data_IF_113881630661
#
_entry.id   IF_113881630661
#
_cell.length_a   1.000
_cell.length_b   1.000
_cell.length_c   1.000
_cell.angle_alpha   90.00
_cell.angle_beta   90.00
_cell.angle_gamma   90.00
#
_symmetry.space_group_name_H-M   'P 1'
#
loop_
_entity.id
_entity.type
_entity.pdbx_description
1 polymer ?
#
# COMPACT_ATOMS: atom_id res chain seq x y z
N UNK A 1 1.31 20.66 14.37
CA UNK A 1 2.52 20.91 14.99
C UNK A 1 3.63 21.14 14.05
N UNK A 2 3.55 22.00 13.25
CA UNK A 2 4.35 22.04 11.89
C UNK A 2 6.38 22.20 12.18
N UNK A 3 6.33 21.49 11.03
CA UNK A 3 8.13 20.65 11.14
C UNK A 3 7.93 20.13 10.03
N UNK A 4 8.82 20.20 8.90
CA UNK A 4 10.20 20.98 8.79
C UNK A 4 10.10 21.40 7.34
N UNK A 5 11.16 22.38 7.11
CA UNK A 5 11.49 23.20 5.95
C UNK A 5 12.03 22.19 4.68
N UNK A 6 11.60 22.70 3.65
CA UNK A 6 12.04 22.36 2.23
C UNK A 6 13.51 22.59 2.51
N UNK A 7 14.40 21.56 2.26
CA UNK A 7 15.44 21.47 2.17
C UNK A 7 16.06 20.46 0.59
N UNK A 8 16.35 21.09 -0.73
CA UNK A 8 16.76 20.22 -1.59
C UNK A 8 18.20 19.79 -1.63
N UNK A 9 18.15 18.71 -1.18
CA UNK A 9 19.86 17.70 -0.72
C UNK A 9 19.34 16.73 -1.68
N UNK A 10 20.11 16.91 -2.58
CA UNK A 10 20.80 15.46 -3.38
C UNK A 10 21.72 15.04 -2.39
N UNK A 11 21.10 13.81 -1.96
CA UNK A 11 22.30 13.07 -1.12
C UNK A 11 23.62 12.19 -2.04
N UNK A 12 24.23 12.98 -1.88
CA UNK A 12 25.46 11.89 -2.27
C UNK A 12 26.00 11.18 -1.29
N UNK A 13 26.21 9.58 -1.14
CA UNK A 13 26.15 8.63 -0.05
C UNK A 13 27.43 8.50 -0.47
N UNK A 14 28.50 9.11 -0.29
CA UNK A 14 30.19 8.77 -0.45
C UNK A 14 31.52 9.31 0.55
N UNK A 15 31.84 8.06 1.03
CA UNK A 15 33.40 7.75 1.68
C UNK A 15 32.74 7.59 3.31
N UNK A 16 33.81 6.99 3.90
CA UNK A 16 35.01 6.24 3.74
C UNK A 16 35.06 4.43 3.89
N UNK A 17 36.35 4.23 3.67
CA UNK A 17 36.27 2.37 3.98
C UNK A 17 36.82 2.17 5.33
N UNK A 18 36.00 1.40 5.90
CA UNK A 18 36.10 0.87 6.47
C UNK A 18 36.11 -0.75 6.57
N UNK A 19 37.36 -1.38 7.28
CA UNK A 19 38.00 -3.32 7.24
C UNK A 19 37.10 -4.10 7.60
N UNK A 20 35.58 -4.00 7.71
CA UNK A 20 34.79 -4.80 7.98
C UNK A 20 33.71 -4.82 6.63
N UNK A 21 33.56 -4.96 5.67
CA UNK A 21 32.71 -5.32 4.19
C UNK A 21 30.86 -5.36 4.52
N UNK A 22 30.54 -4.32 4.89
CA UNK A 22 29.12 -4.38 5.09
C UNK A 22 29.01 -3.73 3.68
N UNK A 23 28.34 -4.55 2.81
CA UNK A 23 27.56 -4.64 1.67
C UNK A 23 27.23 -3.40 1.49
N UNK A 24 27.34 -2.55 0.83
CA UNK A 24 27.16 -0.83 -0.01
C UNK A 24 25.79 -1.49 -0.40
N UNK A 25 24.58 -1.04 -0.21
CA UNK A 25 23.53 -0.94 -1.07
C UNK A 25 23.81 0.21 -2.09
N UNK A 26 24.09 -0.07 -3.37
CA UNK A 26 23.60 1.36 -4.24
C UNK A 26 21.95 1.45 -4.94
N UNK A 27 21.51 2.35 -3.74
CA UNK A 27 19.96 2.92 -3.83
C UNK A 27 19.90 3.34 -5.36
N UNK A 28 21.23 4.35 -6.59
CA UNK A 28 20.92 4.49 -7.64
C UNK A 28 20.95 6.07 -7.14
N UNK A 29 21.07 6.94 -8.47
CA UNK A 29 20.31 8.30 -7.89
C UNK A 29 18.76 7.98 -8.47
N UNK A 30 17.79 8.29 -7.81
CA UNK A 30 16.54 8.75 -7.77
C UNK A 30 16.34 9.79 -7.50
N UNK A 31 15.64 11.12 -7.97
CA UNK A 31 14.42 12.08 -7.64
C UNK A 31 14.05 11.57 -6.64
N UNK A 32 13.87 12.86 -5.29
CA UNK A 32 12.70 12.30 -4.28
C UNK A 32 11.84 13.14 -5.23
N UNK A 33 10.98 12.21 -4.73
CA UNK A 33 9.45 12.75 -4.78
C UNK A 33 9.34 13.58 -3.92
N UNK A 34 9.12 15.36 -4.15
CA UNK A 34 8.75 16.41 -3.18
C UNK A 34 6.90 16.26 -3.22
N UNK A 35 7.11 16.93 -2.16
CA UNK A 35 5.44 16.74 -1.40
C UNK A 35 4.85 17.82 -1.98
N UNK A 36 3.66 17.56 -2.14
CA UNK A 36 2.52 18.81 -2.49
C UNK A 36 1.69 19.11 -1.55
N UNK A 37 1.03 19.87 -1.77
CA UNK A 37 -0.20 20.48 -0.58
C UNK A 37 -1.54 19.63 -0.86
N UNK A 38 -1.79 18.95 0.83
CA UNK A 38 -2.70 18.18 1.25
C UNK A 38 -3.75 19.21 1.51
N UNK A 39 -4.74 18.70 0.57
CA UNK A 39 -6.29 18.82 0.83
C UNK A 39 -6.92 18.81 1.83
N UNK A 40 -7.89 19.89 2.63
CA UNK A 40 -8.76 19.18 3.42
C UNK A 40 -9.25 17.92 3.72
N UNK A 41 -9.87 16.83 4.70
CA UNK A 41 -10.13 15.90 4.93
C UNK A 41 -11.34 15.94 4.05
N UNK A 42 -11.95 15.17 3.26
CA UNK A 42 -13.36 14.90 2.81
C UNK A 42 -14.59 14.22 3.74
N UNK A 43 -15.62 14.81 3.98
CA UNK A 43 -16.43 14.05 4.75
C UNK A 43 -16.83 12.66 4.78
N UNK A 44 -17.50 12.06 5.70
CA UNK A 44 -17.89 10.77 5.51
C UNK A 44 -19.68 11.23 6.12
N UNK A 45 -20.68 10.74 4.72
CA UNK A 45 -22.12 10.50 5.24
C UNK A 45 -22.47 9.76 6.28
N UNK A 46 -23.39 10.56 7.37
CA UNK A 46 -23.58 10.14 8.52
C UNK A 46 -24.02 8.58 8.54
N UNK A 47 -25.12 8.13 7.16
CA UNK A 47 -25.83 6.65 7.23
C UNK A 47 -25.00 5.67 7.14
N UNK A 48 -23.21 6.15 6.19
CA UNK A 48 -22.57 5.21 6.34
C UNK A 48 -21.69 4.99 7.55
N UNK A 49 -21.92 3.43 7.67
CA UNK A 49 -21.30 2.67 8.80
C UNK A 49 -19.57 2.98 9.01
N UNK A 50 -19.23 3.28 10.09
CA UNK A 50 -17.78 3.75 10.51
C UNK A 50 -17.07 2.83 11.31
N UNK A 51 -15.94 2.17 11.24
CA UNK A 51 -15.29 1.11 12.21
C UNK A 51 -14.97 2.24 13.44
N UNK A 52 -14.66 1.11 14.26
CA UNK A 52 -14.14 1.95 15.55
C UNK A 52 -13.60 3.03 15.46
N UNK A 53 -12.11 2.95 14.97
CA UNK A 53 -11.39 4.18 14.95
C UNK A 53 -11.59 4.95 14.09
N UNK A 54 -12.77 5.45 14.18
CA UNK A 54 -13.05 6.64 13.78
C UNK A 54 -13.54 7.60 14.31
N UNK A 55 -13.42 7.28 15.68
CA UNK A 55 -14.43 7.90 16.53
C UNK A 55 -12.86 8.04 17.63
N UNK A 56 -12.40 7.60 17.45
CA UNK A 56 -10.84 8.13 18.63
C UNK A 56 -9.95 8.26 17.55
N UNK A 57 -9.27 9.10 18.46
CA UNK A 57 -8.14 10.10 17.54
C UNK A 57 -6.80 9.14 17.46
N UNK A 58 -6.18 9.04 16.59
CA UNK A 58 -5.13 7.99 16.10
C UNK A 58 -4.92 6.26 16.41
N UNK A 59 -6.54 5.76 17.14
CA UNK A 59 -6.62 4.44 17.58
C UNK A 59 -6.30 3.07 16.65
N UNK A 60 -5.53 2.81 16.93
CA UNK A 60 -5.51 1.55 15.81
C UNK A 60 -6.45 0.49 15.44
N UNK A 61 -6.57 -0.42 15.06
CA UNK A 61 -7.26 -1.41 14.88
C UNK A 61 -6.60 -2.37 14.85
N UNK A 62 -7.00 -3.66 16.05
CA UNK A 62 -6.31 -4.55 15.46
C UNK A 62 -6.90 -5.49 16.11
N UNK A 63 -7.31 -7.11 15.56
CA UNK A 63 -7.63 -8.30 16.09
C UNK A 63 -6.70 -8.94 17.15
N UNK A 64 -7.69 -9.31 18.13
CA UNK A 64 -7.04 -9.33 19.38
C UNK A 64 -6.37 -11.28 18.55
N UNK A 65 -5.07 -11.05 19.42
CA UNK A 65 -4.37 -12.19 19.94
C UNK A 65 -3.53 -13.14 18.78
N UNK A 66 -4.88 -13.78 18.46
CA UNK A 66 -4.66 -15.00 17.33
C UNK A 66 -5.19 -14.83 15.89
N UNK A 67 -4.66 -15.35 15.00
CA UNK A 67 -5.59 -15.39 13.62
C UNK A 67 -6.64 -15.70 13.34
N UNK A 68 -7.79 -15.20 13.12
CA UNK A 68 -9.39 -15.47 13.21
C UNK A 68 -9.42 -16.30 12.05
N UNK A 69 -9.98 -17.24 12.50
CA UNK A 69 -10.94 -18.57 11.78
C UNK A 69 -11.94 -17.80 11.55
N UNK A 70 -12.44 -17.66 10.01
CA UNK A 70 -13.80 -17.08 9.79
C UNK A 70 -14.78 -18.46 9.76
N UNK A 71 -15.98 -17.40 10.48
CA UNK A 71 -17.21 -18.24 9.87
C UNK A 71 -17.66 -18.12 8.09
N UNK A 72 -18.82 -18.83 7.89
CA UNK A 72 -19.17 -18.83 6.72
C UNK A 72 -19.82 -17.13 6.45
N UNK A 73 -20.47 -16.59 7.47
CA UNK A 73 -21.27 -15.24 7.40
C UNK A 73 -19.64 -14.07 6.97
N UNK A 74 -18.61 -14.36 7.66
CA UNK A 74 -17.96 -13.39 7.70
C UNK A 74 -16.95 -13.62 6.38
N UNK A 75 -16.87 -14.77 5.79
CA UNK A 75 -16.10 -15.27 4.61
C UNK A 75 -16.88 -13.90 3.34
N UNK A 76 -18.03 -14.56 3.91
CA UNK A 76 -19.01 -13.62 2.67
C UNK A 76 -19.02 -12.17 2.71
N UNK A 77 -18.88 -11.57 3.89
CA UNK A 77 -18.42 -10.12 4.10
C UNK A 77 -17.31 -9.73 3.62
N UNK A 78 -16.20 -10.80 3.74
CA UNK A 78 -14.73 -10.21 3.05
C UNK A 78 -14.65 -10.81 1.62
N UNK A 79 -15.51 -11.77 1.21
CA UNK A 79 -16.04 -11.59 -0.23
C UNK A 79 -16.64 -10.02 -0.83
N UNK A 80 -17.53 -9.51 -0.30
CA UNK A 80 -18.32 -8.64 -0.69
C UNK A 80 -17.26 -7.19 -0.40
N UNK A 81 -16.57 -6.94 0.47
CA UNK A 81 -15.67 -5.69 1.01
C UNK A 81 -14.40 -6.11 -0.20
N UNK A 82 -14.18 -7.14 -0.43
CA UNK A 82 -12.94 -7.41 -1.52
C UNK A 82 -13.34 -6.82 -2.86
N UNK A 83 -14.50 -7.60 -2.88
CA UNK A 83 -14.64 -7.30 -4.58
C UNK A 83 -15.21 -5.74 -4.70
N UNK A 84 -15.46 -5.14 -3.70
CA UNK A 84 -15.94 -3.67 -3.93
C UNK A 84 -14.60 -2.76 -4.22
N UNK A 85 -13.43 -3.18 -3.26
CA UNK A 85 -12.18 -3.08 -2.92
C UNK A 85 -11.69 -2.78 -4.31
N UNK A 86 -11.94 -4.19 -4.84
CA UNK A 86 -10.78 -4.41 -6.30
C UNK A 86 -11.57 -3.57 -7.56
N UNK A 87 -12.67 -3.25 -7.27
CA UNK A 87 -13.21 -2.60 -8.37
C UNK A 87 -13.09 -1.19 -8.46
N UNK A 88 -13.38 -0.47 -7.33
CA UNK A 88 -12.75 0.72 -7.05
C UNK A 88 -10.98 1.11 -7.28
N UNK A 89 -10.17 0.43 -6.64
CA UNK A 89 -8.92 0.27 -7.58
C UNK A 89 -9.01 -0.25 -8.81
N UNK A 90 -9.57 -0.90 -9.52
CA UNK A 90 -9.34 -0.96 -11.17
C UNK A 90 -9.75 -0.02 -11.44
N UNK A 91 -10.99 0.70 -11.36
CA UNK A 91 -11.10 1.87 -12.21
C UNK A 91 -10.24 3.23 -11.79
N UNK A 92 -9.53 3.55 -10.18
CA UNK A 92 -8.66 4.25 -10.01
C UNK A 92 -7.09 4.14 -10.64
N UNK A 93 -6.97 2.79 -10.72
CA UNK A 93 -5.77 2.58 -12.07
C UNK A 93 -6.05 3.17 -13.37
N UNK A 94 -7.29 3.17 -13.83
CA UNK A 94 -7.62 4.02 -15.53
C UNK A 94 -7.42 4.91 -15.15
N UNK A 95 -7.73 6.33 -14.08
CA UNK A 95 -7.56 7.34 -13.95
C UNK A 95 -6.16 7.90 -13.81
N UNK A 96 -5.23 7.36 -13.39
CA UNK A 96 -3.71 7.45 -13.35
C UNK A 96 -2.65 7.79 -14.33
N UNK A 97 -2.91 8.90 -15.17
CA UNK A 97 -2.44 9.20 -15.68
C UNK A 97 -1.58 10.68 -15.70
N UNK A 98 -1.01 10.82 -16.71
CA UNK A 98 0.08 12.15 -17.12
C UNK A 98 -0.81 13.16 -16.42
N UNK A 99 -0.60 14.19 -15.55
CA UNK A 99 -1.40 15.72 -15.06
C UNK A 99 -2.15 15.26 -14.60
N UNK A 100 -2.68 13.96 -13.87
CA UNK A 100 -3.46 14.20 -12.60
C UNK A 100 -2.66 14.10 -11.58
N UNK A 101 -3.26 14.78 -10.28
CA UNK A 101 -3.28 14.59 -9.22
C UNK A 101 -3.63 13.53 -8.29
N UNK A 102 -1.98 13.19 -7.36
CA UNK A 102 -2.66 11.77 -6.64
C UNK A 102 -4.27 12.35 -5.37
N UNK A 103 -4.34 13.94 -5.20
CA UNK A 103 -5.81 14.00 -4.21
C UNK A 103 -6.82 13.99 -5.44
N UNK A 104 -6.24 14.13 -7.19
CA UNK A 104 -7.80 13.81 -7.99
C UNK A 104 -7.89 12.24 -7.74
N UNK A 105 -6.91 11.24 -7.36
CA UNK A 105 -7.26 9.77 -7.63
C UNK A 105 -7.73 9.38 -5.80
N UNK A 106 -7.63 10.66 -5.01
CA UNK A 106 -8.10 9.84 -3.64
C UNK A 106 -9.59 10.65 -3.36
N UNK A 107 -10.08 11.53 -4.49
CA UNK A 107 -11.12 12.13 -4.23
C UNK A 107 -12.03 11.21 -5.21
N UNK A 108 -11.36 10.67 -5.68
CA UNK A 108 -12.02 9.44 -6.65
C UNK A 108 -12.52 8.32 -6.34
N UNK A 109 -11.58 7.72 -5.01
CA UNK A 109 -11.78 6.64 -4.21
C UNK A 109 -12.53 6.78 -3.22
N UNK A 110 -12.67 8.11 -2.85
CA UNK A 110 -13.64 8.48 -2.24
C UNK A 110 -15.26 8.42 -2.33
N UNK A 111 -15.05 8.86 -3.48
CA UNK A 111 -16.74 9.47 -3.89
C UNK A 111 -17.52 7.95 -4.46
N UNK A 112 -16.55 6.84 -4.96
CA UNK A 112 -16.59 5.87 -5.14
C UNK A 112 -17.42 4.79 -3.67
N UNK A 113 -16.33 4.70 -2.62
CA UNK A 113 -16.40 4.55 -1.47
C UNK A 113 -17.78 4.65 -0.94
N UNK A 114 -18.07 6.16 -1.06
CA UNK A 114 -19.54 7.05 -0.42
C UNK A 114 -20.77 6.66 -0.84
N UNK A 115 -20.26 6.27 -2.45
CA UNK A 115 -22.05 5.47 -3.70
C UNK A 115 -21.70 4.27 -3.47
N UNK A 116 -20.97 3.63 -3.05
CA UNK A 116 -21.27 2.36 -2.39
C UNK A 116 -21.66 2.16 -0.67
N UNK A 117 -22.06 2.81 -0.48
CA UNK A 117 -22.73 2.87 1.11
C UNK A 117 -21.33 2.32 1.97
N UNK A 118 -19.78 2.23 1.22
CA UNK A 118 -18.68 1.72 2.18
C UNK A 118 -17.76 3.19 2.69
N UNK A 119 -17.33 2.90 4.05
CA UNK A 119 -16.26 4.11 4.71
C UNK A 119 -14.85 3.55 3.86
N UNK A 120 -14.15 4.53 3.60
CA UNK A 120 -12.54 4.40 3.22
C UNK A 120 -11.88 4.17 4.13
N UNK A 121 -11.28 3.26 4.38
CA UNK A 121 -11.03 2.33 5.33
C UNK A 121 -9.37 3.19 5.87
N UNK A 122 -8.40 3.79 5.20
CA UNK A 122 -7.23 4.67 5.48
C UNK A 122 -7.80 6.00 6.16
N UNK A 123 -9.02 6.44 6.01
CA UNK A 123 -9.15 7.50 6.66
C UNK A 123 -9.72 7.94 7.73
N UNK A 124 -8.81 8.64 8.42
CA UNK A 124 -8.48 8.77 10.18
C UNK A 124 -7.92 7.48 10.79
N UNK A 125 -7.55 6.36 9.88
CA UNK A 125 -6.96 5.45 10.70
C UNK A 125 -5.11 6.08 11.06
N UNK A 126 -5.06 5.79 12.46
CA UNK A 126 -3.84 5.96 13.04
C UNK A 126 -3.94 7.91 13.11
N UNK A 127 -4.81 8.20 12.29
CA UNK A 127 -4.95 9.87 12.14
C UNK A 127 -3.90 10.46 10.57
N UNK A 128 -4.66 9.38 9.97
CA UNK A 128 -3.88 9.13 8.05
C UNK A 128 -4.92 9.90 7.82
N UNK A 129 -4.91 11.21 7.10
CA UNK A 129 -5.78 12.00 6.55
C UNK A 129 -6.64 12.00 5.37
N UNK A 130 -6.02 11.06 4.70
CA UNK A 130 -6.68 10.45 3.15
C UNK A 130 -7.83 9.48 3.48
N UNK A 131 -8.61 9.22 2.00
CA UNK A 131 -8.98 7.94 1.70
C UNK A 131 -8.27 6.80 1.28
N UNK A 132 -7.19 7.31 0.76
CA UNK A 132 -6.27 5.73 -0.03
C UNK A 132 -5.12 6.23 -0.12
N UNK A 133 -3.82 5.55 -0.24
CA UNK A 133 -2.83 5.10 -0.49
C UNK A 133 -1.99 5.73 -1.84
N UNK A 134 -1.12 6.86 -2.05
CA UNK A 134 -0.63 6.30 -3.32
C UNK A 134 0.81 7.16 -3.04
N UNK A 135 1.43 5.86 -3.77
CA UNK A 135 3.07 5.91 -3.44
C UNK A 135 4.07 6.06 -4.94
N UNK A 136 4.18 7.35 -5.12
CA UNK A 136 4.82 7.31 -6.27
C UNK A 136 6.22 7.14 -6.48
N UNK A 137 6.99 5.98 -6.90
CA UNK A 137 8.64 6.26 -7.66
C UNK A 137 8.90 5.75 -6.51
N UNK A 138 9.73 6.32 -5.48
CA UNK A 138 10.94 6.15 -4.10
C UNK A 138 10.00 6.33 -2.75
N UNK A 139 8.68 6.64 -3.01
CA UNK A 139 7.63 6.11 -2.11
C UNK A 139 7.70 4.72 -1.88
N UNK A 140 8.00 3.87 -0.52
CA UNK A 140 7.48 2.55 -0.57
C UNK A 140 6.07 2.12 -0.38
N UNK A 141 5.43 2.64 0.48
CA UNK A 141 4.07 3.00 0.99
C UNK A 141 3.22 3.88 1.25
N UNK A 142 1.90 3.86 1.89
CA UNK A 142 1.46 5.06 2.47
C UNK A 142 2.09 6.75 2.36
N UNK A 143 2.28 6.70 0.85
CA UNK A 143 2.02 8.34 0.52
C UNK A 143 0.66 8.91 0.70
N UNK A 144 0.85 10.24 0.92
CA UNK A 144 -0.46 10.84 1.10
C UNK A 144 -0.88 11.26 0.17
N UNK A 145 -2.31 11.20 -0.38
CA UNK A 145 -2.54 12.16 -1.68
C UNK A 145 -2.36 14.01 -1.05
N UNK A 146 -1.86 14.70 -2.31
CA UNK A 146 -1.52 15.60 -2.22
C UNK A 146 -2.07 16.35 -4.04
N UNK A 147 -1.49 17.58 -3.98
CA UNK A 147 -1.77 18.32 -5.27
C UNK A 147 -0.35 17.98 -6.11
N UNK A 148 0.58 16.89 -6.22
CA UNK A 148 1.39 16.68 -6.87
C UNK A 148 0.69 15.93 -8.05
N UNK A 149 1.21 16.56 -9.67
CA UNK A 149 0.61 16.13 -10.94
C UNK A 149 1.62 14.66 -11.31
N UNK A 150 0.85 13.77 -11.58
CA UNK A 150 1.70 12.15 -11.79
C UNK A 150 2.46 12.87 -13.26
N UNK A 151 3.69 12.64 -13.97
CA UNK A 151 4.48 12.86 -14.61
C UNK A 151 4.75 11.68 -15.75
N UNK A 152 4.74 12.32 -16.77
CA UNK A 152 5.34 11.17 -17.70
C UNK A 152 6.45 10.38 -17.19
N UNK A 153 6.68 8.94 -17.34
CA UNK A 153 7.66 7.88 -16.64
C UNK A 153 7.10 7.78 -15.62
N UNK A 154 6.73 8.32 -14.66
CA UNK A 154 6.11 8.03 -13.03
C UNK A 154 5.32 6.63 -13.16
N UNK A 155 5.66 5.53 -11.81
CA UNK A 155 4.78 4.72 -11.52
C UNK A 155 4.05 5.19 -10.32
N UNK A 156 3.18 4.78 -9.86
CA UNK A 156 2.27 5.16 -8.66
C UNK A 156 1.63 3.64 -8.22
N UNK A 157 1.50 2.85 -6.86
CA UNK A 157 0.71 2.47 -6.30
C UNK A 157 -0.60 3.31 -5.53
N UNK A 158 -1.27 2.57 -6.07
CA UNK A 158 -2.55 3.27 -5.35
C UNK A 158 -3.24 1.73 -4.51
N UNK A 159 -3.65 2.17 -3.12
CA UNK A 159 -3.81 1.27 -2.37
C UNK A 159 -5.23 1.63 -1.94
N UNK A 160 -6.07 0.54 -1.97
CA UNK A 160 -7.55 0.70 -1.95
C UNK A 160 -8.00 -0.06 -0.60
N UNK A 161 -8.68 0.20 0.29
CA UNK A 161 -9.16 -0.34 1.14
C UNK A 161 -10.58 0.39 1.82
N UNK A 162 -11.69 -0.54 1.60
CA UNK A 162 -12.73 0.05 1.88
C UNK A 162 -13.53 -1.25 3.14
N UNK A 163 -14.22 -0.39 4.33
CA UNK A 163 -14.73 -0.90 5.09
C UNK A 163 -16.45 -1.14 4.63
N UNK A 164 -17.30 -2.01 4.25
CA UNK A 164 -18.26 -2.45 3.45
C UNK A 164 -18.80 -3.71 4.57
N UNK A 165 -19.90 -3.19 4.90
CA UNK A 165 -21.00 -4.63 6.20
C UNK A 165 -20.21 -4.84 6.94
N UNK A 166 -19.61 -4.16 7.57
CA UNK A 166 -18.86 -4.82 9.01
C UNK A 166 -17.32 -5.21 8.69
N UNK A 167 -17.22 -5.00 7.46
CA UNK A 167 -15.62 -5.65 7.37
C UNK A 167 -14.77 -4.98 6.07
N UNK A 168 -13.35 -5.39 6.45
CA UNK A 168 -12.05 -4.36 5.17
C UNK A 168 -11.91 -5.25 4.21
N UNK A 169 -12.14 -4.81 2.70
CA UNK A 169 -11.13 -5.31 1.71
C UNK A 169 -10.23 -4.44 1.38
N UNK A 170 -9.48 -5.34 1.38
CA UNK A 170 -7.95 -4.43 0.67
C UNK A 170 -7.05 -4.83 -0.32
N UNK A 171 -6.73 -3.94 -1.02
CA UNK A 171 -5.72 -4.35 -2.49
C UNK A 171 -5.33 -3.20 -3.25
N UNK A 172 -3.77 -3.49 -3.71
CA UNK A 172 -3.15 -2.41 -4.25
C UNK A 172 -2.26 -2.90 -5.22
N UNK A 173 -2.14 -1.95 -6.55
CA UNK A 173 -1.93 -1.98 -7.71
C UNK A 173 -1.10 -1.08 -7.89
N UNK A 174 0.08 -1.29 -8.74
CA UNK A 174 1.19 -0.17 -9.41
C UNK A 174 1.27 0.00 -10.51
N UNK A 175 0.51 1.07 -11.70
CA UNK A 175 0.24 1.65 -12.64
C UNK A 175 1.87 2.53 -12.84
N UNK A 176 1.71 1.92 -14.40
CA UNK A 176 2.83 3.19 -14.95
C UNK A 176 2.38 4.19 -15.86
N UNK A 177 2.71 5.41 -15.96
CA UNK A 177 2.36 6.62 -16.38
C UNK A 177 3.19 7.03 -17.57
N UNK A 178 2.38 6.88 -18.50
CA UNK A 178 3.05 7.23 -19.90
C UNK A 178 4.28 6.32 -20.58
N UNK A 179 5.77 6.99 -20.57
CA UNK A 179 6.44 6.12 -21.46
C UNK A 179 7.73 6.03 -19.91
N UNK A 180 7.12 4.84 -19.18
CA UNK A 180 8.32 4.55 -18.21
C UNK A 180 9.31 3.60 -18.87
N UNK A 181 10.53 4.17 -18.01
CA UNK A 181 11.53 3.22 -18.47
C UNK A 181 11.57 1.81 -18.25
N UNK A 182 12.97 0.70 -18.75
CA UNK A 182 12.65 -0.22 -18.67
C UNK A 182 13.09 -0.90 -17.77
N UNK A 183 13.34 -0.01 -16.42
CA UNK A 183 13.46 -0.55 -15.28
C UNK A 183 12.50 -0.31 -14.26
N UNK A 184 11.38 0.49 -14.41
CA UNK A 184 10.22 0.48 -13.73
C UNK A 184 9.14 -0.37 -14.03
N UNK A 185 9.24 -0.58 -15.87
CA UNK A 185 8.75 -1.69 -16.14
C UNK A 185 9.10 -2.79 -15.65
N UNK A 186 9.89 -3.27 -15.66
CA UNK A 186 10.74 -4.74 -14.72
C UNK A 186 10.42 -4.45 -13.52
N UNK A 187 10.74 -3.31 -12.79
CA UNK A 187 10.17 -3.59 -11.20
C UNK A 187 9.05 -3.66 -11.37
N UNK A 188 7.62 -3.11 -11.96
CA UNK A 188 6.66 -3.62 -11.42
C UNK A 188 6.24 -5.06 -12.26
N UNK A 189 6.24 -5.20 -12.96
CA UNK A 189 6.42 -7.00 -13.56
C UNK A 189 6.57 -7.62 -12.35
N UNK A 190 7.69 -7.93 -12.25
CA UNK A 190 8.77 -8.53 -11.16
C UNK A 190 8.11 -8.67 -10.05
N UNK A 191 7.74 -7.73 -9.57
CA UNK A 191 7.01 -7.52 -8.30
C UNK A 191 5.41 -8.21 -8.49
N UNK A 192 4.75 -7.94 -9.55
CA UNK A 192 3.19 -8.74 -9.93
C UNK A 192 3.67 -10.82 -9.71
N UNK A 193 4.37 -10.85 -10.62
CA UNK A 193 4.80 -12.25 -10.58
C UNK A 193 5.25 -12.63 -9.33
N UNK A 194 5.92 -11.99 -8.39
CA UNK A 194 6.19 -12.36 -7.06
C UNK A 194 5.74 -12.19 -6.15
N UNK A 195 4.10 -11.74 -6.20
CA UNK A 195 2.92 -12.02 -5.54
C UNK A 195 2.30 -13.15 -6.14
N UNK A 196 2.07 -13.28 -7.44
CA UNK A 196 1.47 -14.60 -8.07
C UNK A 196 2.18 -15.94 -7.31
N UNK A 197 3.68 -15.93 -7.33
CA UNK A 197 4.49 -16.62 -6.65
C UNK A 197 4.27 -17.08 -5.38
N UNK A 198 3.72 -16.41 -4.22
CA UNK A 198 3.85 -16.12 -2.98
C UNK A 198 1.95 -16.93 -2.70
N UNK A 199 1.19 -16.42 -3.59
CA UNK A 199 -0.22 -16.78 -3.57
C UNK A 199 -0.17 -18.06 -3.46
N UNK A 200 0.41 -18.63 -4.53
CA UNK A 200 0.44 -20.20 -5.03
C UNK A 200 1.31 -21.26 -3.64
N UNK A 201 1.74 -20.34 -2.88
CA UNK A 201 2.28 -20.98 -1.87
C UNK A 201 1.31 -21.34 -0.83
N UNK A 202 -0.07 -20.67 -1.04
CA UNK A 202 -0.75 -20.51 0.10
C UNK A 202 -1.35 -21.65 0.05
N UNK A 203 -2.12 -22.41 1.69
CA UNK A 203 -2.90 -23.59 1.33
C UNK A 203 -2.96 -24.18 2.81
N UNK A 204 -4.07 -25.22 3.22
CA UNK A 204 -3.76 -25.88 4.72
C UNK A 204 -2.87 -26.25 4.75
N UNK A 205 -2.03 -26.10 6.84
CA UNK A 205 -1.36 -26.76 7.03
C UNK A 205 0.28 -26.21 6.42
N UNK A 206 0.01 -24.83 5.67
CA UNK A 206 1.44 -24.49 5.36
C UNK A 206 1.99 -22.87 6.09
N UNK A 207 3.35 -23.52 6.50
CA UNK A 207 3.75 -22.20 7.44
C UNK A 207 4.11 -20.87 6.80
N UNK A 208 3.32 -20.04 7.50
CA UNK A 208 3.29 -18.61 6.78
C UNK A 208 4.86 -18.44 5.89
N UNK A 209 5.61 -18.33 6.62
CA UNK A 209 6.92 -18.49 6.32
C UNK A 209 7.59 -18.39 5.13
N UNK A 210 6.36 -19.67 4.43
CA UNK A 210 6.44 -19.97 2.99
C UNK A 210 6.54 -18.99 1.88
N UNK A 211 5.78 -18.19 2.26
CA UNK A 211 5.56 -16.48 1.38
C UNK A 211 6.45 -15.81 1.51
N UNK A 212 7.18 -15.71 2.27
CA UNK A 212 8.50 -14.74 2.86
C UNK A 212 9.40 -15.37 1.93
N UNK A 213 9.83 -16.68 1.45
CA UNK A 213 10.92 -17.68 1.36
C UNK A 213 10.74 -17.72 -0.13
N UNK A 214 9.51 -17.54 -0.67
CA UNK A 214 9.46 -17.68 -1.83
C UNK A 214 9.48 -16.21 -2.53
N UNK A 215 8.79 -15.08 -2.12
CA UNK A 215 9.55 -13.96 -1.96
C UNK A 215 10.66 -13.08 -2.34
N UNK A 216 11.52 -13.99 -1.46
CA UNK A 216 13.17 -13.44 -1.11
C UNK A 216 13.69 -14.21 -2.31
N UNK A 217 13.31 -15.57 -3.08
CA UNK A 217 14.10 -16.45 -3.74
C UNK A 217 13.84 -15.61 -4.98
N UNK A 218 12.05 -15.29 -5.57
CA UNK A 218 12.08 -14.99 -6.70
C UNK A 218 12.66 -13.44 -6.50
N UNK A 219 12.73 -12.53 -5.97
CA UNK A 219 13.39 -11.44 -5.88
C UNK A 219 15.13 -11.51 -5.98
N UNK A 220 15.74 -12.37 -5.37
CA UNK A 220 17.08 -12.82 -5.50
C UNK A 220 17.25 -13.02 -7.08
N UNK A 221 16.66 -14.09 -7.93
CA UNK A 221 16.33 -14.67 -8.89
C UNK A 221 16.48 -13.02 -10.21
N UNK A 222 16.01 -12.04 -9.84
CA UNK A 222 15.92 -11.12 -10.46
C UNK A 222 16.81 -9.54 -10.35
N UNK A 223 17.38 -9.84 -9.20
CA UNK A 223 18.06 -9.14 -8.62
C UNK A 223 17.77 -8.05 -8.46
N UNK A 224 16.71 -8.32 -7.53
CA UNK A 224 16.00 -7.19 -6.97
C UNK A 224 15.81 -7.71 -5.24
N UNK A 225 15.17 -6.12 -4.30
CA UNK A 225 15.42 -6.24 -3.37
C UNK A 225 14.15 -6.13 -2.37
N UNK A 226 13.89 -7.01 -1.85
CA UNK A 226 12.78 -6.71 -0.53
C UNK A 226 12.92 -6.16 0.89
N UNK A 227 11.64 -5.07 0.89
CA UNK A 227 11.61 -3.93 1.93
C UNK A 227 11.21 -4.92 2.97
N UNK A 228 12.26 -4.62 4.15
CA UNK A 228 11.78 -5.37 5.30
C UNK A 228 11.11 -4.66 5.99
N UNK A 229 10.80 -3.43 6.04
CA UNK A 229 10.16 -2.63 6.86
C UNK A 229 8.66 -2.78 7.36
N UNK A 230 7.66 -3.31 6.05
CA UNK A 230 6.29 -3.59 6.08
C UNK A 230 5.98 -4.82 6.08
N UNK A 231 4.89 -5.30 6.60
CA UNK A 231 4.57 -6.74 6.49
C UNK A 231 3.34 -6.87 5.80
N UNK A 232 2.69 -7.81 5.56
CA UNK A 232 1.12 -8.18 5.03
C UNK A 232 0.50 -8.59 6.48
N UNK A 233 -0.55 -8.45 6.86
CA UNK A 233 -1.48 -8.54 8.14
C UNK A 233 -2.92 -9.77 7.72
N UNK A 234 -2.81 -10.29 8.88
CA UNK A 234 -4.32 -10.68 8.77
C UNK A 234 -5.60 -9.09 8.56
N UNK A 235 -6.73 -9.38 8.34
CA UNK A 235 -7.88 -8.72 8.16
C UNK A 235 -9.31 -9.01 7.88
N UNK A 236 -10.09 -8.59 8.34
CA UNK A 236 -11.39 -8.78 8.75
C UNK A 236 -12.25 -7.46 8.97
N UNK A 237 -13.20 -7.91 10.39
CA UNK A 237 -13.57 -6.74 11.39
C UNK A 237 -12.69 -5.50 11.90
N UNK A 238 -11.62 -5.77 11.66
CA UNK A 238 -10.24 -5.00 12.03
C UNK A 238 -9.65 -5.08 10.49
N UNK A 239 -9.33 -3.48 10.59
CA UNK A 239 -8.01 -3.34 9.69
C UNK A 239 -6.66 -4.46 9.52
N UNK A 240 -6.21 -3.97 10.55
CA UNK A 240 -4.80 -4.90 10.73
C UNK A 240 -4.72 -6.08 12.09
N UNK A 241 -4.58 -6.92 11.76
CA UNK A 241 -4.31 -7.79 12.77
C UNK A 241 -3.54 -9.04 12.52
N UNK A 242 -3.71 -10.36 13.07
CA UNK A 242 -2.91 -11.24 13.17
C UNK A 242 -3.43 -12.06 11.85
N UNK A 243 -2.45 -12.68 11.81
CA UNK A 243 -0.96 -13.11 11.61
C UNK A 243 0.13 -11.76 10.96
N UNK A 244 1.21 -10.99 11.63
CA UNK A 244 1.87 -10.82 10.12
C UNK A 244 2.74 -11.77 9.58
N UNK A 245 2.70 -11.11 8.47
CA UNK A 245 2.96 -11.82 6.78
C UNK A 245 4.11 -10.74 6.47
N UNK A 246 5.21 -12.17 7.28
CA UNK A 246 6.66 -11.55 6.68
C UNK A 246 7.12 -11.45 5.28
N UNK A 247 6.88 -10.65 4.44
CA UNK A 247 7.81 -10.53 3.05
C UNK A 247 9.21 -11.45 2.63
N UNK A 248 9.91 -11.40 3.23
CA UNK A 248 11.35 -12.04 3.39
C UNK A 248 11.71 -13.08 4.40
N UNK A 249 12.04 -13.78 4.14
CA UNK A 249 12.57 -15.36 4.53
C UNK A 249 14.50 -15.09 4.28
N UNK A 250 15.20 -16.00 5.57
CA UNK A 250 16.34 -17.09 4.96
C UNK A 250 16.34 -17.46 3.97
N UNK A 251 16.60 -17.21 2.93
CA UNK A 251 17.20 -18.60 1.93
C UNK A 251 18.41 -19.29 1.61
N UNK A 252 18.41 -20.39 2.20
CA UNK A 252 19.57 -21.14 2.57
C UNK A 252 19.86 -21.45 1.00
#
# INVERSE_FOLDING_TARGET
MTLLKTCNHVWRLGGQRGFFGRKRYDFGKSNLVELGQVSPERPVPEHIAKPKYYFVRNSPSSGEGRPEIKTDRQIQGMRDSCKLAANILKKACTLAQEGITTDEIDRFVHEEAIKASAYPSPLRYLGFPKSVCTSVNNVACHGIPDDRKLMDGDIINIDVTVYFNGFHGDCSKTVLVGNVDERGRYLVQSTEESLNEAILCCGPDQPLCVIGKAISRFARHKKLTVMPAFLGHGIGSFFHGPPDVFHFGKVT
#
